data_IF_138898774588
#
_entry.id   IF_138898774588
#
_cell.length_a   1.000
_cell.length_b   1.000
_cell.length_c   1.000
_cell.angle_alpha   90.00
_cell.angle_beta   90.00
_cell.angle_gamma   90.00
#
_symmetry.space_group_name_H-M   'P 1'
#
loop_
_entity.id
_entity.type
_entity.pdbx_description
1 polymer ?
#
# COMPACT_ATOMS: atom_id res chain seq x y z
N UNK A 1 -5.04 -10.38 -5.36
CA UNK A 1 -5.18 -9.72 -6.64
C UNK A 1 -5.31 -8.50 -6.68
N UNK A 2 -6.53 -7.64 -6.39
CA UNK A 2 -7.05 -6.57 -6.62
C UNK A 2 -6.07 -5.25 -5.66
N UNK A 3 -5.01 -5.77 -4.76
CA UNK A 3 -4.04 -4.33 -3.85
C UNK A 3 -2.86 -4.63 -4.60
N UNK A 4 -2.56 -5.28 -4.75
CA UNK A 4 -1.53 -4.94 -6.43
C UNK A 4 -1.56 -4.57 -7.72
N UNK A 5 -3.15 -5.23 -8.15
CA UNK A 5 -3.46 -4.04 -9.40
C UNK A 5 -3.74 -2.53 -9.23
N UNK A 6 -4.01 -2.21 -7.90
CA UNK A 6 -4.72 -1.37 -7.73
C UNK A 6 -3.27 -0.15 -7.06
N UNK A 7 -2.49 -1.05 -6.56
CA UNK A 7 -1.08 -0.41 -6.52
C UNK A 7 -0.28 0.27 -7.93
N UNK A 8 -0.03 -0.92 -8.93
CA UNK A 8 0.20 -0.45 -10.30
C UNK A 8 -0.74 0.45 -10.79
N UNK A 9 -1.93 0.31 -10.76
CA UNK A 9 -2.81 1.62 -11.45
C UNK A 9 -2.15 2.85 -10.76
N UNK A 10 -2.18 3.00 -9.46
CA UNK A 10 -1.74 4.67 -8.49
C UNK A 10 -0.03 4.61 -9.38
N UNK A 11 0.73 3.77 -9.56
CA UNK A 11 2.37 4.06 -10.01
C UNK A 11 2.36 4.56 -11.07
N UNK A 12 1.23 3.88 -12.50
CA UNK A 12 0.99 4.36 -13.60
C UNK A 12 0.33 5.96 -13.65
N UNK A 13 -0.28 6.34 -12.77
CA UNK A 13 -0.65 7.83 -12.76
C UNK A 13 0.40 8.60 -12.35
N UNK A 14 0.93 8.58 -11.28
CA UNK A 14 1.77 9.69 -10.96
C UNK A 14 3.14 9.96 -11.44
N UNK A 15 3.44 8.49 -12.65
CA UNK A 15 4.62 8.65 -13.97
C UNK A 15 3.94 9.56 -15.04
N UNK A 16 2.49 9.83 -14.79
CA UNK A 16 2.38 10.62 -15.95
C UNK A 16 3.28 12.03 -15.67
N UNK A 17 3.50 12.54 -17.61
CA UNK A 17 3.88 13.87 -17.35
C UNK A 17 3.20 15.36 -16.98
N UNK A 18 1.79 15.13 -16.38
CA UNK A 18 1.37 16.14 -15.98
C UNK A 18 1.04 16.52 -14.53
N UNK A 19 1.59 14.81 -14.19
CA UNK A 19 2.00 14.96 -12.09
C UNK A 19 3.18 14.66 -12.49
N UNK A 20 4.11 13.92 -12.60
CA UNK A 20 6.23 13.74 -12.71
C UNK A 20 6.11 13.76 -11.49
N UNK A 21 5.28 12.60 -10.61
CA UNK A 21 6.03 12.34 -9.30
C UNK A 21 6.51 11.13 -8.93
N UNK A 22 8.08 11.36 -9.48
CA UNK A 22 9.05 9.59 -9.99
C UNK A 22 9.04 8.65 -9.14
N UNK A 23 9.30 9.38 -7.62
CA UNK A 23 9.81 8.54 -6.55
C UNK A 23 7.96 8.32 -5.89
N UNK A 24 7.21 8.93 -5.61
CA UNK A 24 5.87 8.50 -6.06
C UNK A 24 5.77 7.43 -6.73
N UNK A 25 5.66 7.31 -8.51
CA UNK A 25 5.71 6.49 -8.65
C UNK A 25 5.87 4.82 -8.70
N UNK A 26 7.70 4.99 -8.62
CA UNK A 26 8.50 3.83 -8.14
C UNK A 26 8.22 3.91 -6.43
N UNK A 27 7.83 3.97 -5.81
CA UNK A 27 7.32 3.71 -4.15
C UNK A 27 6.16 2.60 -4.37
N UNK A 28 5.19 3.61 -4.77
CA UNK A 28 3.91 2.79 -5.51
C UNK A 28 4.04 1.53 -6.28
N UNK A 29 5.16 1.09 -7.23
CA UNK A 29 5.47 -0.16 -7.83
C UNK A 29 6.11 -1.36 -6.65
N UNK A 30 7.30 -0.72 -6.08
CA UNK A 30 8.08 -1.39 -5.34
C UNK A 30 7.05 -2.34 -3.82
N UNK A 31 5.79 -1.20 -3.46
CA UNK A 31 4.82 -1.55 -2.50
C UNK A 31 4.03 -2.91 -3.61
N UNK A 32 3.35 -2.87 -4.71
CA UNK A 32 2.60 -3.52 -5.67
C UNK A 32 3.46 -4.73 -5.83
N UNK A 33 4.87 -5.19 -6.20
CA UNK A 33 5.68 -5.96 -6.22
C UNK A 33 5.54 -6.64 -4.90
N UNK A 34 6.04 -6.26 -3.68
CA UNK A 34 6.16 -6.82 -2.50
C UNK A 34 4.95 -7.59 -2.13
N UNK A 35 3.26 -7.16 -2.51
CA UNK A 35 2.29 -7.69 -2.36
C UNK A 35 2.17 -8.87 -3.50
N UNK A 36 3.32 -9.30 -4.81
CA UNK A 36 3.12 -10.36 -5.51
C UNK A 36 3.73 -11.24 -5.31
N UNK A 37 5.03 -10.78 -4.37
CA UNK A 37 6.18 -12.13 -3.53
C UNK A 37 5.24 -12.80 -2.41
N UNK A 38 4.17 -12.41 -1.73
CA UNK A 38 3.52 -12.67 -0.18
C UNK A 38 2.22 -13.89 -0.74
N UNK A 39 2.71 -14.66 -2.18
CA UNK A 39 1.78 -15.39 -2.62
C UNK A 39 1.83 -16.75 -3.29
N UNK A 40 3.32 -17.59 -2.70
CA UNK A 40 4.08 -18.66 -2.84
C UNK A 40 2.79 -20.09 -2.59
N UNK A 41 1.73 -19.39 -2.00
CA UNK A 41 0.96 -20.24 -1.53
C UNK A 41 0.03 -21.04 -2.74
N UNK A 42 -0.78 -22.35 -2.63
CA UNK A 42 -1.56 -22.56 -3.87
C UNK A 42 -2.87 -21.82 -3.79
N UNK A 43 -3.00 -20.99 -5.36
CA UNK A 43 -4.41 -20.05 -4.90
C UNK A 43 -5.27 -20.61 -5.96
N UNK A 44 -6.48 -20.85 -5.72
CA UNK A 44 -7.42 -20.37 -6.30
C UNK A 44 -8.05 -19.38 -6.89
N UNK A 45 -7.88 -18.51 -8.14
CA UNK A 45 -7.57 -17.56 -8.82
C UNK A 45 -9.33 -16.85 -8.96
N UNK A 46 -9.64 -15.78 -7.81
CA UNK A 46 -11.17 -15.07 -8.41
C UNK A 46 -11.05 -13.84 -9.42
N UNK A 47 -11.88 -13.70 -10.04
CA UNK A 47 -11.32 -12.65 -10.84
C UNK A 47 -11.19 -10.95 -10.39
N UNK A 48 -10.18 -10.41 -11.20
CA UNK A 48 -9.26 -9.46 -10.56
C UNK A 48 -10.18 -8.01 -11.23
N UNK A 49 -10.77 -7.47 -10.09
CA UNK A 49 -11.85 -6.35 -10.27
C UNK A 49 -10.67 -5.38 -10.67
N UNK A 50 -11.25 -4.72 -11.89
CA UNK A 50 -10.83 -3.49 -12.60
C UNK A 50 -10.66 -2.28 -10.63
N UNK A 51 -9.49 -1.72 -10.80
CA UNK A 51 -9.34 -0.62 -9.88
C UNK A 51 -10.61 0.24 -9.57
N UNK A 52 -11.35 0.74 -8.66
CA UNK A 52 -12.57 1.34 -8.50
C UNK A 52 -12.35 2.77 -9.15
N UNK A 53 -10.86 3.32 -9.48
CA UNK A 53 -10.23 4.41 -9.63
C UNK A 53 -8.81 4.99 -10.62
N UNK A 54 -9.57 5.11 -11.78
CA UNK A 54 -8.31 5.35 -12.96
C UNK A 54 -7.86 6.68 -12.37
N UNK A 55 -8.12 8.25 -11.88
CA UNK A 55 -7.93 9.07 -11.72
C UNK A 55 -7.47 9.36 -9.80
N UNK A 56 -6.49 9.20 -9.61
CA UNK A 56 -6.20 9.10 -8.15
C UNK A 56 -6.00 10.35 -7.37
N UNK A 57 -6.33 11.72 -8.26
CA UNK A 57 -6.34 12.81 -7.45
C UNK A 57 -4.95 13.45 -6.54
N UNK A 58 -4.83 13.39 -6.16
CA UNK A 58 -3.45 14.44 -5.14
C UNK A 58 -2.53 12.78 -4.51
N UNK A 59 -1.07 13.39 -3.74
CA UNK A 59 -0.51 12.27 -3.19
C UNK A 59 -1.49 11.84 -1.69
N UNK A 60 -1.75 13.29 -1.30
CA UNK A 60 -2.93 12.84 -0.41
C UNK A 60 -4.02 11.78 -0.11
N UNK A 61 -4.55 12.25 -1.14
CA UNK A 61 -5.36 11.28 -1.45
C UNK A 61 -5.39 9.64 -1.64
N UNK A 62 -3.81 9.71 -2.92
CA UNK A 62 -3.40 8.06 -3.20
C UNK A 62 -3.33 7.44 -2.51
N UNK A 63 -2.34 8.02 -1.32
CA UNK A 63 -1.47 7.39 0.37
C UNK A 63 -2.67 7.27 1.18
N UNK A 64 -4.30 8.44 1.55
CA UNK A 64 -5.07 7.64 1.97
C UNK A 64 -6.14 6.15 1.84
N UNK A 65 -6.20 5.89 0.05
CA UNK A 65 -6.42 5.10 0.02
C UNK A 65 -5.54 3.88 -0.32
N UNK A 66 -4.31 4.28 -0.16
CA UNK A 66 -3.42 3.02 0.22
C UNK A 66 -3.43 2.37 1.54
N UNK A 67 -4.03 3.47 2.52
CA UNK A 67 -3.30 3.12 4.40
C UNK A 67 -4.85 2.87 4.54
N UNK A 68 -5.74 2.78 3.53
CA UNK A 68 -7.56 2.09 3.83
C UNK A 68 -7.41 0.80 3.02
N UNK A 69 -6.28 0.41 2.21
CA UNK A 69 -6.44 -0.77 1.45
C UNK A 69 -5.83 -1.71 2.79
N UNK A 70 -4.29 -1.41 3.08
CA UNK A 70 -3.59 -2.46 4.03
C UNK A 70 -4.16 -2.53 5.60
N UNK A 71 -5.03 -1.28 5.76
CA UNK A 71 -5.78 -1.48 6.75
C UNK A 71 -6.85 -3.01 6.75
N UNK A 72 -7.22 -3.24 5.33
CA UNK A 72 -8.58 -3.77 5.15
C UNK A 72 -8.08 -5.00 5.00
N UNK A 73 -6.47 -5.28 4.46
CA UNK A 73 -5.68 -6.96 4.35
C UNK A 73 -5.53 -6.99 5.65
N UNK A 74 -4.82 -6.37 6.12
CA UNK A 74 -4.63 -6.70 7.80
C UNK A 74 -5.86 -7.16 8.87
N UNK A 75 -6.40 -6.25 8.48
CA UNK A 75 -8.43 -6.67 9.31
C UNK A 75 -8.52 -8.21 9.10
N UNK A 76 -8.57 -8.76 7.10
CA UNK A 76 -8.50 -9.83 6.83
C UNK A 76 -7.34 -10.92 7.41
N UNK A 77 -6.18 -11.01 7.59
CA UNK A 77 -5.53 -11.44 7.97
C UNK A 77 -5.47 -11.72 10.10
N UNK A 78 -5.93 -10.42 10.41
CA UNK A 78 -6.18 -10.99 11.75
C UNK A 78 -7.14 -11.92 11.89
N UNK A 79 -8.46 -11.78 11.23
CA UNK A 79 -9.77 -12.60 11.19
C UNK A 79 -9.48 -14.07 10.61
N UNK A 80 -8.47 -14.26 9.92
CA UNK A 80 -8.04 -15.38 9.67
C UNK A 80 -7.19 -15.80 10.96
N UNK A 81 -6.12 -15.33 11.50
CA UNK A 81 -5.15 -15.65 12.71
C UNK A 81 -6.12 -16.08 13.70
N UNK A 82 -7.49 -15.29 13.93
CA UNK A 82 -8.00 -15.96 14.88
C UNK A 82 -9.09 -17.08 14.44
N UNK A 83 -9.35 -17.51 13.57
CA UNK A 83 -9.60 -18.51 12.98
C UNK A 83 -9.11 -19.65 12.84
N UNK A 84 -7.61 -19.56 12.48
CA UNK A 84 -6.69 -20.63 12.87
C UNK A 84 -6.59 -20.96 14.15
N UNK A 85 -6.49 -19.88 15.48
CA UNK A 85 -6.48 -19.84 16.70
C UNK A 85 -7.80 -20.40 17.33
N UNK A 86 -8.91 -20.29 16.60
CA UNK A 86 -10.04 -21.33 17.16
C UNK A 86 -9.65 -23.10 16.74
N UNK A 87 -9.41 -22.67 15.71
CA UNK A 87 -9.08 -24.16 15.01
C UNK A 87 -7.73 -25.42 15.74
N UNK A 88 -7.28 -24.36 16.43
CA UNK A 88 -6.00 -24.85 17.16
C UNK A 88 -5.07 -25.62 16.07
N UNK A 89 -4.34 -24.65 15.28
CA UNK A 89 -3.59 -24.45 14.39
C UNK A 89 -2.66 -23.53 14.58
N UNK A 90 -1.43 -24.08 15.30
CA UNK A 90 -0.38 -23.10 15.42
C UNK A 90 0.74 -23.06 14.75
N UNK A 91 0.35 -24.00 13.63
CA UNK A 91 1.71 -23.75 12.47
C UNK A 91 0.89 -22.67 11.29
N UNK A 92 -0.31 -22.51 11.33
CA UNK A 92 -0.77 -21.40 10.47
C UNK A 92 -0.40 -19.87 11.40
N UNK A 93 -1.11 -19.93 12.66
CA UNK A 93 -0.70 -18.82 13.65
C UNK A 93 0.31 -18.36 13.10
N UNK A 94 2.03 -18.81 13.49
CA UNK A 94 3.02 -18.79 13.64
C UNK A 94 3.59 -18.22 12.34
N UNK A 95 3.22 -18.85 11.22
CA UNK A 95 2.93 -18.06 9.56
C UNK A 95 2.50 -17.29 9.21
N UNK A 96 1.42 -16.78 9.98
CA UNK A 96 0.40 -15.56 9.95
C UNK A 96 1.10 -14.46 10.53
N UNK A 97 1.75 -14.71 11.97
CA UNK A 97 2.83 -14.14 12.65
C UNK A 97 4.15 -13.11 12.17
N UNK A 98 4.83 -14.18 11.51
CA UNK A 98 6.16 -14.05 11.15
C UNK A 98 6.18 -13.57 9.62
N UNK A 99 5.29 -13.65 8.80
CA UNK A 99 5.38 -13.33 7.34
C UNK A 99 4.25 -12.49 6.97
N UNK A 100 3.51 -11.98 7.46
CA UNK A 100 2.08 -10.95 7.32
C UNK A 100 1.95 -9.98 8.67
N UNK A 101 1.94 -10.19 9.32
CA UNK A 101 1.41 -9.54 10.42
C UNK A 101 1.90 -8.45 11.00
N UNK A 102 3.73 -8.83 10.85
CA UNK A 102 4.32 -8.21 11.48
C UNK A 102 5.08 -6.93 10.13
N UNK A 103 4.77 -7.12 8.89
CA UNK A 103 4.86 -6.16 7.66
C UNK A 103 3.85 -5.63 7.43
N UNK A 104 2.26 -6.01 7.88
CA UNK A 104 1.39 -5.09 7.58
C UNK A 104 1.30 -3.73 8.70
N UNK A 105 1.96 -4.35 10.05
CA UNK A 105 1.97 -2.98 10.63
C UNK A 105 3.13 -1.58 10.64
N UNK A 106 3.85 -2.51 10.08
CA UNK A 106 5.24 -2.02 9.09
C UNK A 106 4.78 -0.65 8.47
N UNK A 107 4.15 -1.26 7.21
CA UNK A 107 3.15 -0.94 5.70
C UNK A 107 2.64 0.33 6.87
N UNK A 108 1.67 0.00 7.42
CA UNK A 108 0.65 0.83 7.97
C UNK A 108 1.01 2.20 8.27
N UNK A 109 2.17 1.47 9.56
CA UNK A 109 2.90 2.92 9.97
C UNK A 109 3.23 3.46 9.05
N UNK A 110 4.13 3.39 7.91
CA UNK A 110 4.97 3.76 7.03
C UNK A 110 3.85 4.89 6.38
N UNK A 111 3.22 4.32 5.80
CA UNK A 111 1.85 5.34 5.26
C UNK A 111 1.02 6.21 6.47
N UNK A 112 0.82 5.82 7.17
CA UNK A 112 0.87 6.92 8.35
C UNK A 112 1.33 7.91 8.80
N UNK A 113 3.12 8.02 8.30
CA UNK A 113 3.97 8.83 8.78
C UNK A 113 3.93 9.45 7.69
N UNK A 114 3.96 9.05 6.48
CA UNK A 114 3.40 9.97 4.76
C UNK A 114 2.65 10.80 4.99
N UNK A 115 1.50 10.19 5.16
CA UNK A 115 0.11 11.31 4.88
C UNK A 115 0.18 12.29 6.27
N UNK A 116 1.00 12.16 7.25
CA UNK A 116 0.80 12.98 8.59
C UNK A 116 2.13 14.10 7.93
N UNK A 117 2.92 13.72 7.28
CA UNK A 117 4.24 15.02 6.39
C UNK A 117 3.39 15.66 5.36
N UNK A 118 2.59 14.77 4.59
CA UNK A 118 2.13 15.90 3.38
C UNK A 118 0.86 16.62 3.68
N UNK A 119 0.13 15.93 5.13
CA UNK A 119 -0.59 17.50 6.02
C UNK A 119 0.43 18.38 6.64
N UNK A 120 1.15 18.18 6.99
CA UNK A 120 2.04 18.94 7.79
C UNK A 120 2.63 20.53 6.13
N UNK A 121 2.69 19.83 4.75
CA UNK A 121 3.51 20.63 3.87
C UNK A 121 2.64 21.27 3.07
N UNK A 122 1.37 20.88 3.90
CA UNK A 122 0.13 21.84 3.29
C UNK A 122 -0.58 20.64 1.96
N UNK A 123 -0.35 19.96 1.72
CA UNK A 123 -1.50 18.85 0.98
C UNK A 123 -2.76 18.99 1.15
N UNK A 124 -3.34 19.00 0.13
CA UNK A 124 -3.70 19.77 -1.32
C UNK A 124 -3.36 20.75 -1.79
N UNK A 125 -3.12 21.90 -0.67
CA UNK A 125 -3.66 23.48 -1.02
C UNK A 125 -2.52 23.51 -1.55
N UNK A 126 -1.00 23.24 -1.28
CA UNK A 126 0.21 23.21 -1.74
C UNK A 126 0.75 22.30 -2.59
N UNK A 127 0.98 22.71 -4.24
CA UNK A 127 1.48 22.04 -4.99
C UNK A 127 3.39 21.66 -4.48
N UNK A 128 3.40 22.74 -4.03
CA UNK A 128 5.16 22.74 -3.69
C UNK A 128 5.45 21.52 -2.53
N UNK A 129 4.17 21.32 -1.67
CA UNK A 129 4.58 20.46 -0.60
C UNK A 129 4.47 18.74 -1.19
N UNK A 130 3.82 18.57 -2.34
CA UNK A 130 4.17 17.34 -3.18
C UNK A 130 5.11 17.70 -3.61
N UNK A 131 6.04 18.42 -4.11
CA UNK A 131 7.17 18.26 -4.36
C UNK A 131 8.12 17.83 -3.76
N UNK A 132 8.38 18.28 -2.67
CA UNK A 132 9.23 18.63 -1.57
C UNK A 132 9.31 17.08 -0.85
N UNK A 133 7.86 16.58 -0.40
CA UNK A 133 7.63 15.16 -0.17
C UNK A 133 8.31 14.03 -1.07
N UNK A 134 7.78 14.42 -2.58
CA UNK A 134 8.65 13.38 -4.06
C UNK A 134 10.13 13.28 -3.40
N UNK A 135 10.89 14.37 -3.33
CA UNK A 135 12.43 14.53 -3.58
C UNK A 135 12.56 14.20 -2.00
N UNK A 136 12.38 14.69 -0.80
CA UNK A 136 13.05 14.76 0.62
C UNK A 136 12.83 13.45 1.33
N UNK A 137 11.84 12.81 0.67
CA UNK A 137 10.89 11.63 1.61
C UNK A 137 10.91 10.69 1.16
N UNK A 138 10.77 10.74 -0.42
CA UNK A 138 10.86 9.29 -1.10
C UNK A 138 11.83 9.15 -2.20
N UNK A 139 12.46 10.40 -2.29
CA UNK A 139 13.88 10.56 -3.19
C UNK A 139 15.19 9.81 -1.71
N UNK A 140 15.05 10.55 -0.72
CA UNK A 140 15.88 9.53 0.13
C UNK A 140 15.59 7.51 0.23
N UNK A 141 14.64 7.55 -0.11
CA UNK A 141 14.36 5.99 0.42
C UNK A 141 14.81 5.20 -1.03
N UNK A 142 15.84 5.17 -2.51
CA UNK A 142 15.86 4.81 -3.85
C UNK A 142 17.58 4.63 -3.36
#
# INVERSE_FOLDING_TARGET
>A
LTTASEGKGRSCYFDRDDVALRHMAQFLKEQSHEEREHRGGHIVLQDITKPERDEWGNSLEALQCALQLEKTVNQALLDLHKLATEKNDPHICDFLESEYLEEQVKAIKQLGDHLTNLKHLGVPQSGMGEYLFDKLTLGESS
#
